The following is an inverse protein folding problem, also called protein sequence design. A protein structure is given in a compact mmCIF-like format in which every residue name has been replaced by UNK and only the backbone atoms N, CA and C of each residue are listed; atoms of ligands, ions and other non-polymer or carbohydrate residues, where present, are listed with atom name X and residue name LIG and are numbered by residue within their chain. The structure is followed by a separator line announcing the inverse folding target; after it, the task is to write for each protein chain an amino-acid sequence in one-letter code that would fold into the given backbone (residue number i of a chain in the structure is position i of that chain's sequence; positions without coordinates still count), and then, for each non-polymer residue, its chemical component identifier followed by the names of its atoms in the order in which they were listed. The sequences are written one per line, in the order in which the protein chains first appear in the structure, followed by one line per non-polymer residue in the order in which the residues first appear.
data_IF_742432025650
#
_entry.id   IF_742432025650
#
_cell.length_a   1.000
_cell.length_b   1.000
_cell.length_c   1.000
_cell.angle_alpha   90.00
_cell.angle_beta   90.00
_cell.angle_gamma   90.00
#
_symmetry.space_group_name_H-M   'P 1'
#
loop_
_entity.id
_entity.type
_entity.pdbx_description
1 polymer ?
#
# COMPACT_ATOMS: atom_id res chain seq x y z
N UNK A 1 24.67 11.49 -2.17
CA UNK A 1 23.53 10.60 -1.60
C UNK A 1 22.34 11.65 -1.42
N UNK A 2 22.48 12.50 -1.07
CA UNK A 2 21.28 13.56 -0.49
C UNK A 2 20.72 14.08 -2.02
N UNK A 3 21.03 14.66 -2.84
CA UNK A 3 20.78 15.08 -4.47
C UNK A 3 20.13 13.98 -5.50
N UNK A 4 20.17 12.53 -4.82
CA UNK A 4 19.56 11.46 -5.14
C UNK A 4 18.61 10.89 -4.61
N UNK A 5 17.96 11.60 -3.54
CA UNK A 5 17.16 11.05 -2.62
C UNK A 5 15.40 11.18 -3.64
N UNK A 6 14.61 10.19 -3.69
CA UNK A 6 13.62 9.91 -4.64
C UNK A 6 12.53 9.78 -3.12
N UNK A 7 12.63 10.09 -1.89
CA UNK A 7 11.88 9.40 -0.99
C UNK A 7 10.47 10.68 -1.05
N UNK A 8 10.65 11.97 -1.51
CA UNK A 8 9.84 13.21 -1.35
C UNK A 8 9.01 12.82 -2.83
N UNK A 9 9.47 12.20 -3.92
CA UNK A 9 8.70 11.61 -4.94
C UNK A 9 7.92 10.67 -4.73
N UNK A 10 8.59 9.43 -4.02
CA UNK A 10 7.81 8.26 -4.00
C UNK A 10 6.67 8.17 -3.10
N UNK A 11 6.68 9.21 -1.76
CA UNK A 11 5.83 9.65 -0.62
C UNK A 11 4.29 10.19 -1.52
N UNK A 12 4.65 11.00 -2.35
CA UNK A 12 3.21 11.71 -3.43
C UNK A 12 2.77 10.31 -3.70
N UNK A 13 2.96 8.98 -3.97
CA UNK A 13 2.41 8.08 -4.34
C UNK A 13 2.19 6.62 -3.37
N UNK A 14 2.06 7.24 -2.66
CA UNK A 14 2.58 6.36 -1.23
C UNK A 14 1.08 6.56 0.01
N UNK A 15 0.48 5.61 1.18
CA UNK A 15 0.04 5.82 1.92
C UNK A 15 0.93 6.21 2.99
N UNK A 16 0.33 7.02 3.62
CA UNK A 16 0.40 7.76 5.22
C UNK A 16 1.85 6.47 5.89
N UNK A 17 1.19 5.68 5.70
CA UNK A 17 1.37 4.28 6.72
C UNK A 17 3.11 4.07 6.11
N UNK A 18 2.97 4.01 4.83
CA UNK A 18 4.06 3.54 3.82
C UNK A 18 5.45 4.52 3.76
N UNK A 19 5.23 5.28 3.93
CA UNK A 19 5.92 6.95 4.42
C UNK A 19 7.02 6.70 5.57
N UNK A 20 6.20 5.85 6.38
CA UNK A 20 6.76 5.98 8.07
C UNK A 20 8.81 5.42 7.93
N UNK A 21 8.25 4.09 7.63
CA UNK A 21 9.61 3.40 7.13
C UNK A 21 10.25 4.04 6.18
N UNK A 22 10.11 4.87 5.37
CA UNK A 22 11.05 5.40 4.21
C UNK A 22 11.63 6.37 5.23
N UNK A 23 10.87 7.39 5.89
CA UNK A 23 11.84 8.26 7.05
C UNK A 23 12.57 7.39 7.87
N UNK A 24 11.96 6.50 8.86
CA UNK A 24 12.96 5.62 9.92
C UNK A 24 14.01 5.55 9.05
N UNK A 25 14.09 4.97 7.58
CA UNK A 25 15.54 4.60 7.31
C UNK A 25 16.37 5.58 7.05
N UNK A 26 15.92 6.91 6.48
CA UNK A 26 16.76 7.99 6.24
C UNK A 26 16.79 8.52 7.64
N UNK A 27 16.01 8.47 8.64
CA UNK A 27 17.05 8.63 9.96
C UNK A 27 18.39 8.01 9.81
N UNK A 28 17.88 6.81 10.48
CA UNK A 28 19.04 5.53 10.83
C UNK A 28 20.55 6.21 9.91
N UNK A 29 20.00 6.35 8.17
CA UNK A 29 21.04 6.47 7.25
C UNK A 29 21.49 8.00 7.81
N UNK A 30 21.49 8.84 8.74
CA UNK A 30 21.46 10.23 8.78
C UNK A 30 22.08 10.94 7.83
N UNK A 31 21.11 10.85 6.54
CA UNK A 31 21.11 11.80 5.25
C UNK A 31 20.57 12.81 6.18
N UNK A 32 20.08 13.84 6.34
CA UNK A 32 19.58 14.87 6.81
C UNK A 32 19.79 14.88 8.44
N UNK A 33 19.22 16.16 9.30
CA UNK A 33 19.30 16.65 10.66
C UNK A 33 18.61 15.51 10.88
N UNK A 34 18.23 14.90 12.39
CA UNK A 34 17.14 14.36 12.93
C UNK A 34 16.23 15.46 13.48
N UNK A 35 16.18 16.58 13.64
CA UNK A 35 15.16 17.29 13.66
C UNK A 35 14.34 17.85 12.34
N UNK A 36 15.20 17.75 11.76
CA UNK A 36 14.59 18.04 10.16
C UNK A 36 13.50 16.60 9.80
N UNK A 37 13.48 15.56 10.12
CA UNK A 37 12.92 14.65 9.64
C UNK A 37 11.86 14.35 10.41
N UNK A 38 11.93 14.29 12.26
CA UNK A 38 11.18 14.35 13.33
C UNK A 38 10.37 15.56 12.82
N UNK A 39 10.67 16.37 12.58
CA UNK A 39 9.64 17.36 11.70
C UNK A 39 9.05 17.16 10.94
N UNK A 40 9.09 16.34 9.83
CA UNK A 40 8.31 15.92 8.85
C UNK A 40 7.49 14.50 8.97
N UNK A 41 7.69 14.42 10.53
CA UNK A 41 6.76 13.03 11.03
C UNK A 41 5.26 13.49 11.32
N UNK A 42 5.50 14.50 12.03
CA UNK A 42 4.65 15.29 12.66
C UNK A 42 3.13 15.59 11.99
N UNK A 43 3.12 16.01 10.63
CA UNK A 43 1.89 16.15 9.89
C UNK A 43 1.62 14.96 9.04
N UNK A 44 2.67 13.99 8.60
CA UNK A 44 1.86 12.42 8.55
C UNK A 44 1.34 12.02 9.77
N UNK A 45 1.37 12.38 11.00
CA UNK A 45 0.57 11.72 11.86
C UNK A 45 -0.14 12.56 12.57
N UNK A 46 -0.40 13.68 12.18
CA UNK A 46 -1.64 14.11 12.35
C UNK A 46 -2.46 13.86 11.63
N UNK A 47 -2.34 13.50 10.66
CA UNK A 47 -3.37 12.82 9.68
C UNK A 47 -3.41 11.03 9.70
N UNK A 48 -3.12 10.40 10.98
CA UNK A 48 -3.27 9.10 11.44
C UNK A 48 -3.84 9.26 12.99
N UNK A 49 -4.35 8.01 13.52
CA UNK A 49 -4.70 7.47 14.25
C UNK A 49 -3.97 7.28 15.83
N UNK A 50 -2.49 7.21 14.86
CA UNK A 50 -1.43 6.67 15.59
C UNK A 50 -0.76 7.63 17.12
N UNK A 51 -1.68 7.82 18.34
CA UNK A 51 -1.41 8.80 19.14
C UNK A 51 -0.33 8.24 20.10
N UNK A 52 0.27 7.39 20.10
CA UNK A 52 1.12 7.10 20.94
C UNK A 52 2.35 7.55 20.17
N UNK A 53 2.82 7.31 18.96
CA UNK A 53 3.50 7.21 18.01
C UNK A 53 4.13 9.17 18.23
N UNK A 54 3.10 10.04 17.76
CA UNK A 54 2.72 11.18 17.59
C UNK A 54 3.38 11.69 18.95
N UNK A 55 2.67 11.39 20.02
CA UNK A 55 3.09 11.54 21.21
C UNK A 55 4.76 11.03 21.97
N UNK A 56 5.21 10.13 21.22
CA UNK A 56 7.08 10.10 21.86
C UNK A 56 7.72 10.69 20.82
N UNK A 57 7.30 11.28 19.75
CA UNK A 57 7.96 12.25 19.06
C UNK A 57 7.95 13.39 19.67
N UNK A 58 6.62 13.85 19.48
CA UNK A 58 6.59 15.31 20.19
C UNK A 58 7.21 15.37 21.80
N UNK A 59 7.17 14.63 22.34
CA UNK A 59 8.22 14.09 24.08
C UNK A 59 9.89 14.42 23.64
N UNK A 60 9.98 14.02 22.62
CA UNK A 60 11.56 13.81 21.64
C UNK A 60 11.54 15.14 21.67
N UNK A 61 10.38 15.88 21.11
CA UNK A 61 11.21 17.32 20.47
C UNK A 61 11.12 18.86 21.31
N UNK A 62 9.89 18.25 22.07
CA UNK A 62 9.36 19.40 22.82
C UNK A 62 9.11 19.55 24.20
N UNK A 63 9.71 17.85 25.15
CA UNK A 63 9.45 17.66 26.51
C UNK A 63 8.10 17.85 26.90
N UNK A 64 6.78 18.22 25.92
CA UNK A 64 5.49 18.66 26.59
C UNK A 64 4.21 17.13 26.47
N UNK A 65 3.02 16.98 26.91
CA UNK A 65 2.45 15.97 26.91
C UNK A 65 1.35 16.69 26.38
N UNK A 66 0.90 17.34 25.79
CA UNK A 66 -0.29 17.91 25.12
C UNK A 66 -1.33 17.10 24.40
N UNK A 67 -1.13 15.74 23.85
CA UNK A 67 -1.44 14.87 23.83
C UNK A 67 -2.39 13.93 24.13
N UNK A 68 -2.17 14.08 25.37
CA UNK A 68 -3.50 13.16 25.81
C UNK A 68 -4.66 13.08 25.64
N UNK A 69 -5.26 14.25 25.69
CA UNK A 69 -6.51 14.24 25.60
C UNK A 69 -7.37 13.53 24.08
N UNK A 70 -6.68 13.85 22.76
CA UNK A 70 -6.45 13.35 21.83
C UNK A 70 -6.45 11.62 21.62
N UNK A 71 -5.85 10.82 22.81
CA UNK A 71 -5.69 9.42 23.10
C UNK A 71 -6.95 9.40 23.65
N UNK A 72 -7.40 9.82 24.86
CA UNK A 72 -9.09 9.74 24.87
C UNK A 72 -10.32 9.14 23.92
N UNK A 73 -9.96 10.57 23.14
CA UNK A 73 -10.92 10.58 22.16
C UNK A 73 -10.93 9.52 21.47
N UNK A 74 -9.94 9.00 20.66
CA UNK A 74 -9.64 7.91 19.43
C UNK A 74 -9.71 6.64 20.49
N UNK A 75 -9.42 6.61 21.90
CA UNK A 75 -9.82 5.04 22.49
C UNK A 75 -11.59 5.02 22.73
N UNK A 76 -12.12 6.18 23.09
CA UNK A 76 -13.74 6.09 22.72
C UNK A 76 -14.39 5.96 21.61
N UNK A 77 -13.97 6.27 20.61
CA UNK A 77 -13.93 6.01 18.94
C UNK A 77 -13.82 4.71 18.97
N UNK A 78 -13.11 4.04 19.21
CA UNK A 78 -12.04 2.34 19.35
C UNK A 78 -13.65 1.72 19.45
N UNK A 79 -13.86 2.29 20.52
CA UNK A 79 -15.00 1.29 22.26
C UNK A 79 -16.27 1.51 21.01
N UNK A 80 -16.75 2.49 20.83
CA UNK A 80 -17.68 2.55 20.52
C UNK A 80 -18.02 1.67 18.80
N UNK A 81 -16.86 1.37 17.84
CA UNK A 81 -16.65 0.74 16.68
C UNK A 81 -16.82 -0.71 16.90
N UNK A 82 -15.73 -1.32 18.24
CA UNK A 82 -15.85 -2.59 18.59
C UNK A 82 -17.39 -2.62 18.75
N UNK A 83 -18.32 -2.08 20.02
CA UNK A 83 -19.36 -2.55 20.23
C UNK A 83 -20.47 -2.74 19.22
N UNK A 84 -19.96 -1.73 18.20
CA UNK A 84 -21.08 -1.93 16.96
C UNK A 84 -21.01 -3.04 16.03
N UNK A 85 -19.97 -3.39 15.66
CA UNK A 85 -18.74 -4.71 15.29
C UNK A 85 -19.22 -5.70 15.97
N UNK A 86 -19.50 -5.97 17.23
CA UNK A 86 -19.35 -6.86 18.25
C UNK A 86 -20.56 -7.94 17.97
N UNK A 87 -21.53 -7.81 17.37
CA UNK A 87 -22.86 -8.74 16.92
C UNK A 87 -22.04 -9.68 15.37
N UNK A 88 -21.48 -8.77 14.52
CA UNK A 88 -20.72 -9.26 13.13
C UNK A 88 -20.08 -10.37 13.61
N UNK A 89 -19.06 -9.52 14.78
CA UNK A 89 -17.83 -10.67 15.29
C UNK A 89 -18.35 -11.79 16.21
N UNK A 90 -19.49 -11.75 17.11
CA UNK A 90 -19.80 -13.47 17.23
C UNK A 90 -20.67 -14.23 16.47
N UNK A 91 -21.15 -13.39 15.55
CA UNK A 91 -21.83 -13.75 14.45
C UNK A 91 -20.93 -14.91 13.45
N UNK A 92 -19.51 -14.28 13.28
CA UNK A 92 -18.70 -15.23 12.63
C UNK A 92 -17.95 -16.06 13.68
N UNK A 93 -17.98 -15.83 14.93
CA UNK A 93 -17.10 -16.81 15.73
C UNK A 93 -18.66 -17.99 16.17
N UNK A 94 -19.75 -17.87 15.48
CA UNK A 94 -20.38 -19.41 15.74
C UNK A 94 -20.46 -20.07 14.16
N UNK A 95 -19.88 -21.78 15.08
CA UNK A 95 -19.60 -22.57 14.11
C UNK A 95 -21.30 -23.44 12.89
N UNK A 96 -22.14 -22.67 13.80
CA UNK A 96 -23.15 -23.48 13.10
C UNK A 96 -23.78 -22.55 12.08
N UNK A 97 -23.60 -20.95 12.23
CA UNK A 97 -24.17 -20.42 10.95
C UNK A 97 -22.93 -20.26 9.78
N UNK A 98 -21.55 -20.15 10.22
CA UNK A 98 -20.51 -20.68 9.24
C UNK A 98 -20.99 -21.61 8.76
N UNK A 99 -21.41 -22.73 8.66
CA UNK A 99 -21.85 -24.44 7.99
C UNK A 99 -22.78 -24.07 7.30
N UNK A 100 -24.30 -22.70 7.61
CA UNK A 100 -25.22 -22.49 6.89
C UNK A 100 -24.26 -21.65 6.03
N UNK A 101 -23.60 -21.22 5.39
CA UNK A 101 -22.86 -20.53 4.67
C UNK A 101 -22.64 -21.01 3.46
N UNK A 102 -23.63 -21.51 2.22
CA UNK A 102 -23.25 -22.26 1.69
C UNK A 102 -22.60 -21.90 0.56
N UNK A 103 -21.50 -23.18 0.21
CA UNK A 103 -21.02 -22.88 -1.47
C UNK A 103 -21.81 -22.32 -2.19
N UNK A 104 -21.08 -22.19 -3.39
CA UNK A 104 -21.45 -21.86 -4.80
C UNK A 104 -22.60 -22.76 -5.42
N UNK A 105 -23.92 -22.26 -5.45
CA UNK A 105 -24.62 -21.20 -5.73
C UNK A 105 -25.47 -19.99 -5.23
N UNK A 106 -25.61 -20.83 -3.67
CA UNK A 106 -26.26 -20.08 -2.71
C UNK A 106 -25.35 -18.55 -2.20
N UNK A 107 -24.31 -17.94 -2.46
CA UNK A 107 -23.30 -17.05 -1.99
C UNK A 107 -24.21 -15.46 -2.17
N UNK A 108 -24.69 -15.33 -3.42
CA UNK A 108 -25.98 -14.22 -3.15
C UNK A 108 -26.92 -14.04 -1.95
N UNK A 109 -27.56 -15.52 -2.04
CA UNK A 109 -28.51 -15.57 -0.78
C UNK A 109 -27.92 -15.08 0.65
N UNK A 110 -26.73 -15.42 0.71
CA UNK A 110 -25.85 -15.20 2.26
C UNK A 110 -25.54 -13.68 2.51
N UNK A 111 -25.08 -13.25 1.00
CA UNK A 111 -24.41 -11.89 1.21
C UNK A 111 -25.97 -10.69 1.50
N UNK A 112 -27.20 -11.35 0.92
CA UNK A 112 -28.20 -10.41 0.65
C UNK A 112 -28.86 -10.71 2.46
N UNK A 113 -28.70 -12.07 3.10
CA UNK A 113 -29.09 -11.70 4.26
C UNK A 113 -27.87 -11.30 5.46
N UNK A 114 -27.39 -11.36 5.30
CA UNK A 114 -26.04 -10.72 5.84
C UNK A 114 -25.40 -8.74 5.81
N UNK A 115 -26.17 -8.79 4.75
CA UNK A 115 -26.22 -6.78 4.07
C UNK A 115 -27.20 -6.78 5.17
N UNK A 116 -28.66 -7.53 4.58
CA UNK A 116 -30.06 -7.05 5.09
C UNK A 116 -29.90 -6.94 7.30
N UNK A 117 -29.24 -7.73 7.47
CA UNK A 117 -29.32 -7.95 9.16
C UNK A 117 -27.97 -7.12 9.92
N UNK A 118 -26.48 -6.85 9.03
CA UNK A 118 -25.39 -6.75 9.22
C UNK A 118 -24.58 -5.45 8.74
N UNK A 119 -24.56 -4.14 9.02
CA UNK A 119 -24.13 -3.27 8.32
C UNK A 119 -22.81 -3.27 7.96
N UNK A 120 -22.83 -4.24 6.77
CA UNK A 120 -21.30 -4.38 6.45
C UNK A 120 -20.70 -3.27 6.33
N UNK A 121 -20.83 -1.87 5.93
CA UNK A 121 -20.11 -1.05 6.39
C UNK A 121 -19.26 -0.27 7.09
N UNK A 122 -19.88 -1.02 8.37
CA UNK A 122 -19.36 -0.55 9.93
C UNK A 122 -18.08 -1.41 9.96
N UNK A 123 -17.76 -2.43 9.15
CA UNK A 123 -16.78 -3.58 9.41
C UNK A 123 -15.71 -2.64 8.63
N UNK A 124 -15.96 -2.64 7.65
CA UNK A 124 -15.20 -1.57 6.73
C UNK A 124 -14.65 -0.26 7.52
N UNK A 125 -15.11 0.65 8.14
CA UNK A 125 -14.64 1.66 9.26
C UNK A 125 -14.20 0.99 10.40
N UNK A 126 -14.43 0.26 11.15
CA UNK A 126 -14.01 -0.51 12.03
C UNK A 126 -12.37 -1.06 11.48
N UNK A 127 -12.19 -1.53 10.18
CA UNK A 127 -11.08 -1.88 9.77
C UNK A 127 -10.44 -0.96 9.29
N UNK A 128 -10.59 0.20 8.83
CA UNK A 128 -9.99 1.58 8.51
C UNK A 128 -9.60 2.08 9.69
N UNK A 129 -10.37 2.21 10.99
CA UNK A 129 -9.73 2.72 11.96
C UNK A 129 -8.64 1.63 12.54
N UNK A 130 -9.05 0.66 12.70
CA UNK A 130 -7.73 -0.63 13.40
C UNK A 130 -5.87 -0.07 12.20
N UNK A 131 -6.42 0.40 11.05
CA UNK A 131 -5.38 0.49 10.07
C UNK A 131 -4.84 1.66 10.70
N UNK A 132 -5.92 3.21 10.90
CA UNK A 132 -4.95 3.80 11.40
C UNK A 132 -4.79 4.44 12.57
N UNK A 133 -4.39 3.67 13.25
CA UNK A 133 -4.27 3.17 15.24
C UNK A 133 -2.96 1.92 14.67
N UNK A 134 -2.60 1.83 13.67
CA UNK A 134 -1.46 0.98 13.31
C UNK A 134 -1.39 -0.88 13.84
N UNK A 135 -2.64 -1.10 13.82
CA UNK A 135 -2.96 -2.14 14.00
C UNK A 135 -3.44 -3.55 12.74
N UNK A 136 -2.42 -3.79 12.16
CA UNK A 136 -2.47 -4.13 10.37
C UNK A 136 -2.94 -5.74 10.58
N UNK A 137 -2.83 -6.45 11.74
CA UNK A 137 -2.82 -8.12 11.28
C UNK A 137 -4.34 -7.79 11.56
N UNK A 138 -5.01 -7.27 12.80
CA UNK A 138 -6.56 -6.87 12.39
C UNK A 138 -7.35 -6.77 11.75
N UNK A 139 -6.67 -5.50 11.18
CA UNK A 139 -6.82 -5.08 9.89
C UNK A 139 -7.18 -5.53 9.01
N UNK A 140 -6.60 -6.75 8.40
CA UNK A 140 -6.13 -7.95 7.51
C UNK A 140 -7.47 -8.44 7.90
N UNK A 141 -7.87 -8.51 8.85
CA UNK A 141 -9.11 -10.04 9.03
C UNK A 141 -10.06 -9.33 9.25
N UNK A 142 -10.36 -8.22 9.21
CA UNK A 142 -11.90 -7.33 9.17
C UNK A 142 -11.84 -7.28 7.62
N UNK A 143 -10.76 -6.46 6.97
CA UNK A 143 -10.87 -6.37 5.42
C UNK A 143 -11.38 -7.36 4.66
N UNK A 144 -10.66 -8.51 4.67
CA UNK A 144 -10.74 -10.11 4.24
C UNK A 144 -12.38 -10.32 4.75
N UNK A 145 -13.03 -10.45 5.73
CA UNK A 145 -14.04 -10.51 5.70
C UNK A 145 -15.11 -9.53 5.08
N UNK A 146 -14.52 -8.61 5.43
CA UNK A 146 -15.65 -7.28 5.07
C UNK A 146 -15.17 -7.64 2.95
N UNK A 147 -14.22 -8.56 2.42
CA UNK A 147 -14.54 -8.44 0.99
C UNK A 147 -15.70 -9.92 0.67
N UNK A 148 -15.80 -10.94 1.28
CA UNK A 148 -16.12 -12.07 1.25
C UNK A 148 -17.57 -11.51 1.48
N UNK A 149 -18.02 -10.65 1.94
CA UNK A 149 -19.84 -9.91 2.50
C UNK A 149 -19.87 -8.61 1.52
N UNK A 150 -19.17 -7.98 0.46
CA UNK A 150 -19.29 -6.97 -0.39
C UNK A 150 -19.17 -7.76 -1.46
N UNK A 151 -20.46 -6.64 -2.42
CA UNK A 151 -20.62 -6.94 -3.61
C UNK A 151 -20.39 -5.60 -4.45
N UNK A 152 -20.03 -4.24 -3.27
CA UNK A 152 -20.21 -3.18 -3.85
C UNK A 152 -18.57 -2.96 -4.17
N UNK A 153 -18.98 -2.61 -5.94
CA UNK A 153 -17.35 -2.65 -6.70
C UNK A 153 -16.26 -1.67 -5.90
N UNK A 154 -17.03 -0.15 -5.81
CA UNK A 154 -16.15 0.49 -5.55
C UNK A 154 -15.35 0.26 -4.15
N UNK A 155 -15.98 0.08 -3.22
CA UNK A 155 -15.33 -0.46 -1.67
C UNK A 155 -14.79 -1.79 -1.72
N UNK A 156 -14.54 -2.27 -2.57
CA UNK A 156 -13.99 -3.51 -2.67
C UNK A 156 -12.85 -3.12 -3.47
N UNK A 157 -12.56 -2.18 -3.98
CA UNK A 157 -10.91 -2.01 -4.63
C UNK A 157 -10.17 -1.39 -3.65
N UNK A 158 -10.94 -0.24 -2.90
CA UNK A 158 -10.28 0.06 -1.54
C UNK A 158 -9.95 -0.79 -0.45
N UNK A 159 -10.92 -1.55 -0.41
CA UNK A 159 -10.30 -2.60 0.62
C UNK A 159 -9.52 -3.80 0.31
N UNK A 160 -8.72 -3.84 -1.08
CA UNK A 160 -7.96 -4.37 -1.54
C UNK A 160 -6.79 -3.94 -1.15
N UNK A 161 -6.61 -2.53 -1.35
CA UNK A 161 -5.54 -1.49 -1.09
C UNK A 161 -5.52 -1.66 0.26
N UNK A 162 -6.42 -1.59 1.36
CA UNK A 162 -6.27 -1.88 2.67
C UNK A 162 -5.14 -2.79 3.15
N UNK A 163 -5.76 -4.03 2.22
CA UNK A 163 -5.10 -5.02 2.62
C UNK A 163 -3.68 -5.60 2.15
N UNK A 164 -3.38 -4.95 1.18
CA UNK A 164 -2.19 -5.02 0.48
C UNK A 164 -1.11 -4.06 1.08
N UNK A 165 -1.52 -2.81 1.76
CA UNK A 165 -0.87 -1.70 2.35
C UNK A 165 -0.65 -2.79 3.89
N UNK A 166 -1.60 -2.95 4.68
CA UNK A 166 -1.39 -4.29 5.70
C UNK A 166 -0.39 -4.96 5.63
N UNK A 167 -0.47 -5.97 4.93
CA UNK A 167 0.00 -7.31 4.37
C UNK A 167 2.08 -6.55 4.30
N UNK A 168 1.94 -5.56 3.84
CA UNK A 168 3.45 -4.77 3.33
C UNK A 168 3.87 -4.65 4.61
N UNK A 169 3.04 -4.17 5.60
CA UNK A 169 3.34 -3.19 7.15
C UNK A 169 3.80 -4.69 7.73
N UNK A 170 3.21 -5.65 7.59
CA UNK A 170 3.03 -6.32 8.43
C UNK A 170 4.51 -7.41 7.90
N UNK A 171 5.23 -7.16 6.86
CA UNK A 171 6.67 -8.23 6.23
C UNK A 171 5.79 -8.99 5.82
N UNK A 172 4.31 -9.63 5.04
CA UNK A 172 4.31 -10.49 4.88
C UNK A 172 4.60 -10.63 3.30
N UNK A 173 5.58 -10.86 2.39
CA UNK A 173 5.80 -10.50 1.59
C UNK A 173 5.01 -11.40 0.22
N UNK A 174 4.30 -13.19 0.54
CA UNK A 174 4.03 -14.25 0.18
C UNK A 174 2.12 -13.65 -0.04
N UNK A 175 1.67 -13.40 0.96
CA UNK A 175 0.44 -12.91 0.73
C UNK A 175 0.43 -11.44 0.32
N UNK A 176 1.18 -10.65 0.47
CA UNK A 176 1.04 -9.02 -0.47
C UNK A 176 1.40 -9.48 -1.73
N UNK A 177 2.29 -10.43 -2.20
CA UNK A 177 2.14 -10.56 -4.14
C UNK A 177 0.84 -10.95 -4.26
N UNK A 178 0.15 -11.98 -3.67
CA UNK A 178 -1.04 -12.61 -4.32
C UNK A 178 -2.01 -11.57 -4.18
N UNK A 179 -1.97 -10.46 -3.21
CA UNK A 179 -3.11 -9.63 -3.16
C UNK A 179 -2.37 -8.56 -4.13
N UNK A 180 -1.35 -8.08 -4.26
CA UNK A 180 -1.11 -7.78 -5.63
C UNK A 180 -0.90 -7.91 -7.18
N UNK A 181 -1.21 -9.61 -7.41
CA UNK A 181 -1.94 -10.06 -8.16
C UNK A 181 -3.23 -9.75 -8.47
N UNK A 182 -4.06 -10.19 -7.59
CA UNK A 182 -5.74 -9.98 -7.78
C UNK A 182 -5.48 -8.04 -8.16
N UNK A 183 -4.86 -7.50 -7.46
CA UNK A 183 -5.30 -5.86 -7.53
C UNK A 183 -5.25 -5.59 -8.92
N UNK A 184 -3.82 -6.11 -9.35
CA UNK A 184 -3.69 -5.82 -11.07
C UNK A 184 -4.90 -6.15 -12.19
N UNK A 185 -5.07 -7.89 -11.43
CA UNK A 185 -6.29 -8.33 -12.38
C UNK A 185 -7.34 -7.44 -12.44
N UNK A 186 -7.90 -6.73 -11.40
CA UNK A 186 -8.97 -5.85 -10.99
C UNK A 186 -8.66 -4.33 -11.40
N UNK A 187 -7.15 -3.82 -11.69
CA UNK A 187 -7.18 -2.63 -12.83
C UNK A 187 -7.30 -2.88 -13.86
N UNK A 188 -6.62 -4.33 -14.11
CA UNK A 188 -6.52 -4.12 -16.03
C UNK A 188 -8.17 -4.63 -16.23
N UNK A 189 -9.21 -5.50 -15.33
CA UNK A 189 -10.26 -6.16 -15.80
C UNK A 189 -11.57 -4.54 -15.44
N UNK A 190 -11.47 -4.09 -14.69
CA UNK A 190 -12.17 -2.74 -14.63
C UNK A 190 -11.90 -1.42 -15.61
N UNK A 191 -12.89 -1.52 -16.55
CA UNK A 191 -13.17 -0.34 -17.50
C UNK A 191 -13.35 0.66 -16.41
N UNK A 192 -12.34 1.52 -15.60
CA UNK A 192 -12.80 2.82 -14.74
C UNK A 192 -13.17 3.74 -15.91
N UNK A 193 -13.95 4.30 -15.16
CA UNK A 193 -14.93 5.75 -15.95
C UNK A 193 -14.26 7.00 -15.97
N UNK A 194 -13.38 6.70 -15.69
CA UNK A 194 -11.45 7.60 -16.38
C UNK A 194 -10.40 6.97 -16.74
N UNK A 195 -9.87 7.14 -17.78
CA UNK A 195 -8.40 6.48 -18.03
C UNK A 195 -8.05 6.92 -17.14
N UNK A 196 -8.08 8.33 -17.08
CA UNK A 196 -7.08 8.46 -16.26
C UNK A 196 -6.77 8.10 -14.79
N UNK A 197 -7.92 8.00 -13.88
CA UNK A 197 -7.68 6.95 -13.04
C UNK A 197 -7.25 5.88 -12.51
N UNK A 198 -7.38 5.42 -13.97
CA UNK A 198 -6.63 3.90 -14.13
C UNK A 198 -5.55 4.09 -14.68
N UNK A 199 -4.76 5.15 -15.35
CA UNK A 199 -3.34 5.23 -15.20
C UNK A 199 -2.73 5.32 -13.75
N UNK A 200 -3.54 6.81 -13.05
CA UNK A 200 -3.57 6.87 -11.80
C UNK A 200 -2.82 5.34 -10.78
N UNK A 201 -4.35 4.53 -11.02
CA UNK A 201 -3.93 3.22 -10.07
C UNK A 201 -2.74 2.34 -10.26
N UNK A 202 -2.53 2.22 -11.89
CA UNK A 202 -1.38 1.71 -12.53
C UNK A 202 -0.08 2.18 -12.07
N UNK A 203 0.54 3.53 -11.65
CA UNK A 203 1.42 4.50 -10.56
C UNK A 203 1.46 3.65 -10.01
N UNK A 204 0.07 4.11 -8.66
CA UNK A 204 0.39 3.67 -7.41
C UNK A 204 0.90 1.70 -7.19
N UNK A 205 0.30 1.32 -7.70
CA UNK A 205 0.20 -0.45 -8.17
C UNK A 205 1.77 -0.43 -8.16
N UNK A 206 2.69 0.46 -9.10
CA UNK A 206 4.04 -0.28 -9.58
C UNK A 206 4.67 0.35 -8.66
N UNK A 207 5.02 1.39 -7.63
CA UNK A 207 5.38 1.88 -6.60
C UNK A 207 4.97 1.07 -5.49
N UNK A 208 4.41 0.50 -5.35
CA UNK A 208 4.00 -0.42 -4.24
C UNK A 208 4.20 -1.36 -4.36
N UNK A 209 4.23 -1.67 -5.56
CA UNK A 209 5.23 -3.27 -6.29
C UNK A 209 6.51 -3.15 -5.53
N UNK A 210 7.46 -2.00 -5.74
CA UNK A 210 8.55 -1.97 -5.44
C UNK A 210 9.15 -2.50 -4.14
N UNK A 211 8.03 -2.35 -3.14
CA UNK A 211 7.94 -2.93 -1.48
C UNK A 211 8.10 -4.38 -1.83
N UNK A 212 7.56 -4.72 -2.34
CA UNK A 212 7.70 -6.75 -2.46
C UNK A 212 8.57 -7.45 -3.00
N UNK A 213 8.68 -6.59 -4.46
CA UNK A 213 9.37 -7.26 -5.10
C UNK A 213 11.10 -7.33 -5.24
N UNK A 214 11.31 -6.17 -4.05
CA UNK A 214 13.05 -6.38 -3.64
C UNK A 214 13.29 -6.89 -2.36
N UNK A 215 12.19 -7.28 -1.45
CA UNK A 215 12.12 -8.34 -0.44
C UNK A 215 11.82 -9.88 -0.66
N UNK A 216 10.99 -9.89 -2.11
CA UNK A 216 10.52 -11.43 -1.84
C UNK A 216 11.97 -12.03 -2.93
N UNK A 217 12.31 -13.10 -2.94
CA UNK A 217 13.19 -13.88 -3.57
C UNK A 217 13.13 -14.00 -5.47
N UNK A 218 11.90 -14.13 -5.67
CA UNK A 218 11.78 -14.04 -6.94
C UNK A 218 11.10 -12.76 -7.83
N UNK A 219 11.11 -11.97 -6.73
CA UNK A 219 10.49 -10.84 -7.41
C UNK A 219 10.72 -9.70 -8.10
N UNK A 220 12.71 -9.92 -8.30
CA UNK A 220 13.34 -9.58 -9.61
C UNK A 220 12.48 -10.00 -10.99
N UNK A 221 12.35 -11.10 -10.97
CA UNK A 221 11.29 -11.45 -12.31
C UNK A 221 10.18 -10.73 -12.79
N UNK A 222 9.42 -10.61 -11.39
CA UNK A 222 7.87 -9.80 -11.38
C UNK A 222 8.12 -8.37 -11.92
N UNK A 223 9.16 -8.01 -11.09
CA UNK A 223 9.52 -6.35 -11.83
C UNK A 223 9.35 -5.86 -12.96
N UNK A 224 10.50 -6.99 -13.46
CA UNK A 224 11.00 -6.94 -15.36
C UNK A 224 9.36 -7.42 -15.65
N UNK A 225 8.70 -8.42 -15.23
CA UNK A 225 7.11 -8.88 -16.31
C UNK A 225 6.23 -8.27 -16.17
N UNK A 226 6.15 -7.40 -14.78
CA UNK A 226 5.43 -6.17 -14.62
C UNK A 226 5.80 -4.54 -15.27
N UNK A 227 6.37 -4.27 -15.28
CA UNK A 227 7.06 -3.18 -15.96
C UNK A 227 7.21 -2.74 -17.64
N UNK A 228 8.04 -4.51 -17.91
CA UNK A 228 8.06 -3.91 -19.37
C UNK A 228 6.50 -4.39 -19.99
N UNK A 229 5.74 -4.15 -19.16
CA UNK A 229 3.67 -4.49 -20.06
C UNK A 229 3.55 -3.13 -20.36
N UNK A 230 3.14 -2.97 -21.95
CA UNK A 230 2.82 -2.06 -22.91
C UNK A 230 1.87 -0.82 -21.96
N UNK A 231 1.37 -1.46 -21.15
CA UNK A 231 0.34 -0.52 -20.41
C UNK A 231 0.99 0.17 -18.94
N UNK A 232 1.90 -0.39 -18.69
CA UNK A 232 2.89 -0.09 -17.15
C UNK A 232 3.89 1.00 -17.61
N UNK A 233 4.61 0.87 -19.32
CA UNK A 233 5.49 1.30 -19.17
C UNK A 233 5.21 2.67 -19.98
N UNK A 234 3.79 2.63 -20.61
CA UNK A 234 3.61 3.79 -20.99
C UNK A 234 3.14 4.93 -19.50
N UNK A 235 2.76 4.18 -18.61
CA UNK A 235 2.68 4.69 -16.89
C UNK A 235 4.04 5.50 -16.59
N UNK A 236 4.64 4.81 -16.80
CA UNK A 236 6.67 5.13 -16.59
C UNK A 236 6.90 6.67 -17.20
N UNK A 237 6.71 6.05 -18.49
CA UNK A 237 6.85 7.23 -19.59
C UNK A 237 5.99 8.49 -19.31
N UNK A 238 5.15 8.52 -18.79
CA UNK A 238 4.16 9.87 -18.67
C UNK A 238 4.30 10.41 -17.41
N UNK A 239 4.61 9.78 -16.01
CA UNK A 239 3.86 10.52 -14.66
C UNK A 239 4.77 9.87 -14.12
N UNK A 240 6.26 9.10 -14.54
CA UNK A 240 6.25 8.10 -13.26
C UNK A 240 7.92 7.24 -13.90
N UNK A 241 8.81 8.32 -14.66
CA UNK A 241 9.84 7.84 -14.56
C UNK A 241 11.08 7.92 -13.88
N UNK A 242 10.88 8.24 -12.51
CA UNK A 242 11.88 7.76 -11.87
C UNK A 242 11.97 6.26 -11.57
N UNK A 243 11.44 5.59 -11.63
CA UNK A 243 10.81 4.24 -11.92
C UNK A 243 11.84 3.35 -12.55
N UNK A 244 12.45 4.03 -13.58
CA UNK A 244 13.44 3.48 -14.17
C UNK A 244 14.80 3.32 -13.58
N UNK A 245 15.31 3.84 -12.57
CA UNK A 245 16.23 3.81 -11.08
C UNK A 245 16.02 2.37 -11.29
N UNK A 246 14.31 2.27 -10.65
CA UNK A 246 14.57 0.71 -10.11
C UNK A 246 14.41 -0.21 -11.11
N UNK A 247 14.12 0.12 -12.06
CA UNK A 247 14.13 -1.15 -13.04
C UNK A 247 15.50 -1.79 -13.67
N UNK A 248 16.17 -0.58 -13.83
CA UNK A 248 17.65 -0.70 -14.20
C UNK A 248 18.69 -1.21 -13.15
N UNK A 249 18.38 -1.30 -12.02
CA UNK A 249 19.17 -1.44 -11.05
C UNK A 249 18.35 -3.31 -11.01
N UNK A 250 17.38 -3.81 -11.28
CA UNK A 250 16.65 -5.09 -11.16
C UNK A 250 16.89 -5.97 -12.71
N UNK A 251 17.49 -4.92 -13.47
CA UNK A 251 17.42 -5.69 -14.70
C UNK A 251 19.04 -5.76 -15.00
N UNK A 252 19.80 -5.21 -14.30
CA UNK A 252 21.72 -5.54 -14.20
C UNK A 252 21.70 -6.81 -12.98
N UNK A 253 21.18 -6.28 -12.20
CA UNK A 253 21.30 -8.09 -11.15
C UNK A 253 21.25 -9.44 -11.76
N UNK A 254 19.76 -9.00 -12.44
CA UNK A 254 19.40 -10.50 -12.55
C UNK A 254 19.78 -10.75 -13.91
N UNK A 255 20.87 -12.16 -13.43
CA UNK A 255 22.12 -12.50 -14.41
C UNK A 255 21.15 -13.21 -15.59
N UNK A 256 20.31 -13.72 -15.50
CA UNK A 256 19.10 -14.46 -15.92
C UNK A 256 18.66 -13.62 -17.48
N UNK A 257 18.11 -12.32 -17.32
CA UNK A 257 17.53 -11.65 -18.75
C UNK A 257 18.34 -10.68 -18.85
N UNK A 258 19.10 -10.65 -19.47
CA UNK A 258 20.31 -10.22 -19.75
C UNK A 258 19.61 -9.24 -21.51
N UNK A 259 19.10 -10.44 -22.01
CA UNK A 259 18.55 -9.75 -23.47
C UNK A 259 17.54 -8.47 -22.67
N UNK A 260 17.01 -8.30 -21.92
CA UNK A 260 15.82 -7.10 -21.82
C UNK A 260 16.67 -6.28 -21.83
N UNK A 261 17.82 -6.13 -21.32
CA UNK A 261 18.54 -5.08 -21.10
C UNK A 261 18.85 -3.91 -22.27
N UNK A 262 18.86 -4.43 -23.56
CA UNK A 262 18.55 -4.04 -24.75
C UNK A 262 17.61 -3.29 -25.14
N UNK A 263 15.97 -3.50 -24.63
CA UNK A 263 15.09 -2.86 -24.72
C UNK A 263 14.94 -1.59 -24.04
N UNK A 264 15.59 -1.70 -22.52
CA UNK A 264 16.02 -1.03 -21.53
C UNK A 264 16.25 -0.16 -21.83
N UNK A 265 18.02 -0.19 -22.23
CA UNK A 265 18.41 0.70 -22.97
C UNK A 265 17.78 1.68 -24.06
N UNK A 266 17.07 1.31 -25.07
CA UNK A 266 16.12 1.80 -26.03
C UNK A 266 15.30 2.95 -25.17
N UNK A 267 14.24 2.60 -24.36
CA UNK A 267 13.41 3.32 -23.36
C UNK A 267 14.04 4.47 -22.84
N UNK A 268 14.97 4.33 -21.94
CA UNK A 268 16.22 5.19 -21.54
C UNK A 268 16.84 6.14 -22.14
N UNK A 269 16.98 5.40 -23.68
CA UNK A 269 17.36 6.75 -24.85
C UNK A 269 16.17 7.61 -25.03
N UNK A 270 15.06 6.89 -24.81
CA UNK A 270 14.04 7.73 -25.60
C UNK A 270 13.48 8.87 -24.05
N UNK A 271 13.70 8.56 -23.10
CA UNK A 271 13.05 9.67 -21.62
C UNK A 271 14.46 10.68 -21.17
N UNK A 272 15.54 10.29 -21.70
CA UNK A 272 16.94 10.82 -21.99
C UNK A 272 15.83 12.54 -21.20
N UNK A 273 15.51 13.43 -21.69
CA UNK A 273 14.95 14.51 -21.33
C UNK A 273 14.35 14.95 -20.34
N UNK A 274 13.61 13.92 -19.79
CA UNK A 274 12.87 13.89 -18.57
C UNK A 274 13.74 13.39 -16.98
N UNK A 275 14.23 12.25 -17.36
CA UNK A 275 14.81 12.19 -16.09
C UNK A 275 16.58 11.68 -16.40
N UNK A 276 16.97 12.19 -15.25
CA UNK A 276 18.80 11.82 -15.50
C UNK A 276 19.35 11.37 -14.11
N UNK A 277 20.01 10.07 -14.29
CA UNK A 277 20.27 9.49 -12.67
C UNK A 277 21.51 8.37 -13.12
N UNK A 278 22.70 8.63 -12.53
CA UNK A 278 24.17 8.11 -12.67
C UNK A 278 23.53 6.90 -12.84
N UNK A 279 22.86 5.86 -12.66
CA UNK A 279 22.11 4.33 -12.70
C UNK A 279 21.95 4.57 -14.50
N UNK A 280 21.38 5.33 -14.41
CA UNK A 280 20.63 5.54 -16.03
C UNK A 280 21.41 5.94 -16.98
N UNK A 281 22.87 6.55 -16.67
CA UNK A 281 23.59 7.39 -17.44
C UNK A 281 24.35 6.33 -17.44
N UNK A 282 25.05 5.15 -16.47
CA UNK A 282 25.95 4.30 -16.63
C UNK A 282 25.45 3.05 -17.58
N UNK A 283 24.07 3.07 -17.81
CA UNK A 283 23.60 1.48 -18.39
C UNK A 283 23.55 2.82 -19.64
N UNK A 284 23.82 3.96 -20.40
CA UNK A 284 23.67 4.55 -21.75
C UNK A 284 25.38 4.30 -22.20
N UNK A 285 26.37 4.86 -21.28
CA UNK A 285 27.72 4.36 -21.58
C UNK A 285 28.10 2.73 -22.18
N UNK A 286 27.17 1.98 -21.51
CA UNK A 286 27.11 0.70 -22.06
C UNK A 286 26.63 0.47 -23.29
#
# INVERSE_FOLDING_TARGET
MAEHDLTSRLAAQLDRHLVLPLLEFVQERRLYPEAEVMEAKLPLLDGTNMVNYAMDIHRSLLGADDMVARREEVIARLMSLEAAAAPLVAFLQEPKLVQELKPEPGRQFNLHMIQQRFQACRLYDLAKFWFECGNYPFAVEYLYQYRVFCTQSERSVSASWGILASEILNHNWDAALEELNRLKEIIDSKNFLSPFNQLQNRIWLMHWSLFIFFNHENGRNGIIDLFFQDRYLNAIRTNAHHLLRYLAAAVIVNKRRRNMLKELIKVIQQEYHCYKDPITEFLKCL
#
